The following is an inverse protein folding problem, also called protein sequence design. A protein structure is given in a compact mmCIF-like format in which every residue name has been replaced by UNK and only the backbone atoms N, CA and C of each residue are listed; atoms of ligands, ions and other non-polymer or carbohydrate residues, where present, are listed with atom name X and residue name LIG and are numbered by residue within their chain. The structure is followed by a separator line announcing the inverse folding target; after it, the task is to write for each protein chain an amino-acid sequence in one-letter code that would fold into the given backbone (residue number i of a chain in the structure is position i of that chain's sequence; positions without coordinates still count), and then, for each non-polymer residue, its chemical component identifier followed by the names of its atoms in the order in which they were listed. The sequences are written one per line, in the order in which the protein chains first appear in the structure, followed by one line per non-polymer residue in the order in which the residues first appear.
data_IF_796610776217
#
_entry.id   IF_796610776217
#
_cell.length_a   1.000
_cell.length_b   1.000
_cell.length_c   1.000
_cell.angle_alpha   90.00
_cell.angle_beta   90.00
_cell.angle_gamma   90.00
#
_symmetry.space_group_name_H-M   'P 1'
#
loop_
_entity.id
_entity.type
_entity.pdbx_description
1 polymer ?
#
# COMPACT_ATOMS: atom_id res chain seq x y z
N UNK A 1 10.13 -45.55 -64.64
CA UNK A 1 10.87 -44.28 -64.51
C UNK A 1 9.84 -43.29 -65.26
N UNK A 2 9.43 -42.62 -64.75
CA UNK A 2 8.76 -41.03 -65.32
C UNK A 2 8.24 -40.35 -64.63
N UNK A 3 8.51 -38.91 -63.89
CA UNK A 3 7.62 -38.43 -62.98
C UNK A 3 7.20 -37.55 -63.86
N UNK A 4 5.42 -36.73 -63.18
CA UNK A 4 5.21 -35.79 -64.01
C UNK A 4 3.96 -35.15 -62.77
N UNK A 5 4.83 -33.95 -62.24
CA UNK A 5 4.33 -32.98 -61.81
C UNK A 5 3.20 -31.96 -62.29
N UNK A 6 1.78 -32.09 -61.45
CA UNK A 6 1.01 -30.74 -62.03
C UNK A 6 0.85 -30.04 -60.45
N UNK A 7 1.35 -29.15 -60.20
CA UNK A 7 0.41 -27.95 -59.23
C UNK A 7 -1.02 -27.03 -59.70
N UNK A 8 -0.92 -27.11 -58.36
CA UNK A 8 -2.45 -26.35 -58.32
C UNK A 8 -2.38 -25.07 -56.82
N UNK A 9 -1.52 -24.62 -56.66
CA UNK A 9 -1.31 -23.39 -55.34
C UNK A 9 -3.12 -22.75 -55.87
N UNK A 10 -3.95 -23.04 -54.44
CA UNK A 10 -4.96 -21.90 -54.16
C UNK A 10 -4.28 -21.23 -53.04
N UNK A 11 -4.07 -20.01 -53.38
CA UNK A 11 -3.87 -18.85 -52.44
C UNK A 11 -5.34 -18.92 -51.80
N UNK A 12 -5.43 -18.82 -50.46
CA UNK A 12 -5.77 -18.20 -49.45
C UNK A 12 -5.54 -16.70 -49.58
N UNK A 13 -6.23 -15.62 -49.86
CA UNK A 13 -6.62 -14.58 -49.16
C UNK A 13 -7.09 -14.52 -47.71
N UNK A 14 -6.30 -14.80 -46.74
CA UNK A 14 -7.13 -14.25 -45.45
C UNK A 14 -7.20 -12.94 -45.28
N UNK A 15 -8.30 -12.77 -45.39
CA UNK A 15 -8.83 -11.34 -44.94
C UNK A 15 -8.83 -10.97 -43.78
N UNK A 16 -7.76 -10.59 -43.04
CA UNK A 16 -7.30 -9.67 -41.82
C UNK A 16 -8.64 -8.71 -41.39
N UNK A 17 -9.81 -9.53 -41.12
CA UNK A 17 -10.62 -8.32 -40.77
C UNK A 17 -10.26 -7.55 -39.33
N UNK A 18 -10.06 -6.44 -39.42
CA UNK A 18 -9.47 -6.22 -38.35
C UNK A 18 -10.71 -5.59 -37.53
N UNK A 19 -10.83 -6.48 -36.65
CA UNK A 19 -12.03 -5.65 -35.31
C UNK A 19 -11.67 -4.82 -34.24
N UNK A 20 -11.38 -3.40 -34.88
CA UNK A 20 -11.11 -2.48 -34.23
C UNK A 20 -12.29 -2.67 -32.68
N UNK A 21 -11.96 -3.07 -31.94
CA UNK A 21 -12.52 -2.59 -30.78
C UNK A 21 -12.95 -1.71 -30.57
N UNK A 22 -13.92 -0.80 -30.08
CA UNK A 22 -14.13 -0.16 -29.71
C UNK A 22 -14.45 -0.57 -28.41
N UNK A 23 -13.41 -0.35 -27.17
CA UNK A 23 -13.26 -0.08 -26.09
C UNK A 23 -14.35 1.10 -25.56
N UNK A 24 -14.77 0.90 -24.28
CA UNK A 24 -15.49 2.09 -23.98
C UNK A 24 -14.83 3.58 -23.19
N UNK A 25 -14.52 4.10 -24.21
CA UNK A 25 -14.22 5.25 -23.57
C UNK A 25 -14.35 5.64 -22.16
N UNK A 26 -13.90 5.13 -20.64
CA UNK A 26 -14.22 5.30 -19.53
C UNK A 26 -12.71 5.84 -19.22
N UNK A 27 -12.51 6.95 -20.03
CA UNK A 27 -11.41 7.89 -19.25
C UNK A 27 -11.75 8.86 -17.75
N UNK A 28 -11.64 8.01 -16.85
CA UNK A 28 -11.69 8.37 -15.28
C UNK A 28 -10.13 9.18 -15.73
N UNK A 29 -9.55 10.53 -15.14
CA UNK A 29 -8.78 11.41 -15.02
C UNK A 29 -8.01 10.60 -13.88
N UNK A 30 -6.72 9.81 -13.93
CA UNK A 30 -6.13 9.70 -13.01
C UNK A 30 -4.77 10.30 -12.33
N UNK A 31 -5.55 11.13 -11.11
CA UNK A 31 -3.90 11.38 -10.54
C UNK A 31 -3.29 10.96 -9.75
N UNK A 32 -2.41 10.76 -9.66
CA UNK A 32 -0.85 9.69 -8.92
C UNK A 32 -0.08 11.04 -8.71
N UNK A 33 0.16 10.53 -7.36
CA UNK A 33 1.13 11.37 -6.42
C UNK A 33 2.37 10.82 -6.09
N UNK A 34 3.27 10.68 -5.83
CA UNK A 34 4.79 9.99 -5.17
C UNK A 34 6.03 10.63 -5.63
N UNK A 35 6.99 9.89 -5.44
CA UNK A 35 8.66 10.08 -5.29
C UNK A 35 8.80 9.62 -6.82
N UNK A 36 9.04 10.37 -7.30
CA UNK A 36 9.76 10.12 -8.86
C UNK A 36 10.97 9.58 -8.51
N UNK A 37 11.10 8.44 -9.14
CA UNK A 37 12.00 7.15 -9.39
C UNK A 37 13.15 7.41 -10.23
N UNK A 38 12.74 7.46 -11.82
CA UNK A 38 13.13 7.26 -13.36
C UNK A 38 12.29 8.69 -13.74
N UNK A 39 12.60 9.40 -14.30
CA UNK A 39 12.06 9.95 -15.87
C UNK A 39 13.15 10.28 -16.81
N UNK A 40 12.09 10.02 -18.23
CA UNK A 40 13.18 9.67 -19.73
C UNK A 40 11.62 10.20 -20.46
N UNK A 41 12.94 10.70 -21.94
CA UNK A 41 11.35 10.93 -22.62
C UNK A 41 10.45 10.30 -23.02
N UNK A 42 10.37 8.65 -22.74
CA UNK A 42 9.43 7.83 -23.09
C UNK A 42 8.51 7.75 -21.77
N UNK A 43 9.28 7.88 -20.40
CA UNK A 43 8.29 7.23 -19.52
C UNK A 43 8.73 8.01 -18.20
N UNK A 44 7.53 7.71 -17.30
CA UNK A 44 7.75 8.41 -15.50
C UNK A 44 7.53 7.43 -15.16
N UNK A 45 8.48 7.15 -14.08
CA UNK A 45 8.38 6.08 -12.77
C UNK A 45 8.26 6.58 -12.07
N UNK A 46 6.76 6.40 -10.65
CA UNK A 46 6.38 6.71 -9.74
C UNK A 46 5.62 5.14 -9.15
N UNK A 47 6.35 5.48 -7.81
CA UNK A 47 6.19 4.14 -6.72
C UNK A 47 6.09 2.82 -7.39
N UNK A 48 6.92 2.66 -8.27
CA UNK A 48 7.69 1.48 -9.11
C UNK A 48 6.43 1.27 -10.25
N UNK A 49 5.88 1.88 -10.56
CA UNK A 49 4.71 2.23 -11.78
C UNK A 49 5.40 3.09 -12.80
N UNK A 50 5.80 2.34 -14.01
CA UNK A 50 6.12 3.14 -15.09
C UNK A 50 4.93 3.84 -15.66
N UNK A 51 5.00 4.82 -16.31
CA UNK A 51 3.65 5.50 -17.21
C UNK A 51 4.29 6.21 -18.62
N UNK A 52 3.92 5.76 -19.42
CA UNK A 52 4.42 6.31 -20.85
C UNK A 52 4.25 7.96 -21.11
N UNK A 53 5.00 8.56 -21.72
CA UNK A 53 5.10 9.98 -21.44
C UNK A 53 4.77 10.24 -23.25
N UNK A 54 4.18 10.99 -23.79
CA UNK A 54 4.28 11.34 -25.41
C UNK A 54 4.98 12.56 -25.62
N UNK A 55 4.88 13.03 -26.67
CA UNK A 55 5.21 14.25 -26.94
C UNK A 55 3.94 15.68 -26.64
N UNK A 56 2.97 15.23 -26.35
CA UNK A 56 1.69 15.83 -25.51
C UNK A 56 1.91 16.07 -24.28
N UNK A 57 2.55 15.40 -23.04
CA UNK A 57 2.69 15.72 -22.11
C UNK A 57 3.64 16.32 -21.84
N UNK A 58 2.88 17.78 -20.88
CA UNK A 58 3.04 18.88 -19.96
C UNK A 58 4.00 18.60 -18.74
N UNK A 59 4.97 19.30 -18.86
CA UNK A 59 5.83 19.84 -17.37
C UNK A 59 5.93 20.61 -16.93
N UNK A 60 5.51 20.63 -15.52
CA UNK A 60 5.18 21.97 -14.88
C UNK A 60 5.83 22.14 -13.39
N UNK A 61 6.31 23.26 -13.08
CA UNK A 61 7.16 23.32 -11.78
C UNK A 61 5.65 23.44 -10.18
N UNK A 62 6.23 23.79 -9.64
CA UNK A 62 5.13 24.24 -8.49
C UNK A 62 4.66 25.19 -8.65
N UNK A 63 4.75 26.17 -9.42
CA UNK A 63 4.17 27.71 -10.35
C UNK A 63 3.70 27.70 -10.83
N UNK A 64 3.15 26.44 -12.11
CA UNK A 64 2.71 26.26 -13.18
C UNK A 64 3.03 26.50 -14.51
N UNK A 65 4.83 27.20 -14.41
CA UNK A 65 5.54 27.08 -15.33
C UNK A 65 6.06 25.96 -15.72
N UNK A 66 5.73 26.06 -17.16
CA UNK A 66 6.13 25.35 -17.82
C UNK A 66 7.86 24.97 -18.03
N UNK A 67 8.23 23.67 -17.57
CA UNK A 67 9.52 22.75 -17.38
C UNK A 67 9.63 22.27 -18.37
N UNK A 68 11.28 22.02 -18.26
CA UNK A 68 11.42 20.06 -19.18
C UNK A 68 12.16 19.13 -18.41
N UNK A 69 11.83 17.96 -19.23
CA UNK A 69 12.53 16.42 -18.25
C UNK A 69 13.83 16.52 -17.73
N UNK A 70 14.63 17.26 -18.49
CA UNK A 70 15.68 17.38 -17.72
C UNK A 70 16.16 18.29 -16.21
N UNK A 71 14.88 18.94 -15.98
CA UNK A 71 14.55 20.06 -14.38
C UNK A 71 13.65 18.98 -13.24
N UNK A 72 13.62 17.77 -13.80
CA UNK A 72 13.10 16.68 -12.38
C UNK A 72 14.12 15.99 -12.11
N UNK A 73 14.72 15.70 -11.21
CA UNK A 73 15.37 14.75 -10.35
C UNK A 73 14.46 13.61 -9.63
N UNK A 74 15.47 12.53 -9.85
CA UNK A 74 15.02 11.34 -9.04
C UNK A 74 15.19 11.49 -7.22
N UNK A 75 14.30 11.68 -6.77
CA UNK A 75 13.56 11.56 -5.46
C UNK A 75 12.56 12.80 -4.88
N UNK A 76 12.06 13.53 -6.52
CA UNK A 76 11.38 14.91 -6.10
C UNK A 76 9.78 14.27 -6.02
N UNK A 77 8.56 15.08 -5.13
CA UNK A 77 7.95 14.81 -5.21
C UNK A 77 7.04 15.35 -6.21
N UNK A 78 6.56 14.49 -7.35
CA UNK A 78 5.69 14.85 -8.31
C UNK A 78 4.51 14.56 -8.13
N UNK A 79 3.12 15.04 -9.20
CA UNK A 79 1.85 14.80 -9.27
C UNK A 79 2.39 14.55 -10.43
N UNK A 80 1.37 13.20 -10.93
CA UNK A 80 1.14 12.63 -12.57
C UNK A 80 -0.14 12.57 -13.02
N UNK A 81 -0.40 13.36 -13.54
CA UNK A 81 -2.06 13.36 -14.29
C UNK A 81 -1.88 12.42 -15.56
N UNK A 82 -2.92 11.80 -15.40
CA UNK A 82 -3.27 10.63 -16.44
C UNK A 82 -4.22 10.45 -17.13
N UNK A 83 -4.25 10.66 -18.69
CA UNK A 83 -5.36 11.05 -19.53
C UNK A 83 -5.32 9.62 -20.26
N UNK A 84 -6.70 8.78 -20.68
CA UNK A 84 -6.21 7.76 -21.89
C UNK A 84 -5.49 6.70 -21.64
N UNK A 85 -4.98 6.93 -20.65
CA UNK A 85 -3.46 5.82 -20.04
C UNK A 85 -2.21 6.45 -21.00
N UNK A 86 -2.26 7.82 -20.93
CA UNK A 86 -1.19 8.22 -21.48
C UNK A 86 -1.03 9.50 -20.40
N UNK A 87 0.45 9.38 -20.14
CA UNK A 87 0.68 11.12 -19.20
C UNK A 87 0.68 12.08 -20.21
N UNK A 88 -0.56 13.21 -18.94
CA UNK A 88 -0.87 14.31 -19.61
C UNK A 88 -0.27 15.70 -19.26
N UNK A 89 0.08 15.22 -17.64
CA UNK A 89 0.83 16.42 -16.60
C UNK A 89 1.89 15.57 -15.86
N UNK A 90 3.06 16.09 -15.92
CA UNK A 90 4.05 15.88 -14.58
C UNK A 90 4.37 16.89 -14.21
N UNK A 91 3.90 17.35 -13.00
CA UNK A 91 3.88 18.83 -11.71
C UNK A 91 5.01 18.46 -10.72
N UNK A 92 5.60 19.69 -10.07
CA UNK A 92 6.64 19.40 -9.20
C UNK A 92 6.06 19.50 -8.33
N UNK A 93 6.06 19.22 -6.98
CA UNK A 93 5.04 19.78 -5.60
C UNK A 93 6.36 20.00 -4.44
N UNK A 94 5.72 20.97 -3.51
CA UNK A 94 6.78 21.48 -2.77
C UNK A 94 7.10 20.58 -1.66
N UNK A 95 6.90 19.69 -1.80
CA UNK A 95 7.87 18.19 -0.30
C UNK A 95 6.79 18.58 0.43
N UNK A 96 5.71 18.96 0.41
CA UNK A 96 4.89 18.77 1.96
C UNK A 96 3.73 17.92 1.45
N UNK A 97 3.37 17.63 0.78
CA UNK A 97 2.35 16.44 0.48
C UNK A 97 1.43 16.59 -0.58
N UNK A 98 0.85 16.31 -1.47
CA UNK A 98 0.03 16.31 -2.78
C UNK A 98 -1.44 16.31 -1.71
N UNK A 99 -2.12 16.84 -1.85
CA UNK A 99 -3.16 17.79 -1.53
C UNK A 99 -4.30 17.31 -2.57
N UNK A 100 -5.18 16.38 -2.74
CA UNK A 100 -5.87 15.96 -3.73
C UNK A 100 -7.02 17.09 -3.18
N UNK A 101 -7.27 17.78 -2.72
CA UNK A 101 -8.23 18.85 -2.25
C UNK A 101 -8.49 19.88 -3.08
N UNK A 102 -9.20 19.93 -4.00
CA UNK A 102 -10.01 20.58 -4.53
C UNK A 102 -11.41 20.52 -3.90
N UNK A 103 -11.25 21.19 -2.74
CA UNK A 103 -12.40 21.96 -1.76
C UNK A 103 -12.01 23.29 -2.06
N UNK A 104 -12.34 24.27 -3.18
CA UNK A 104 -12.41 25.62 -3.17
C UNK A 104 -13.90 26.14 -2.43
N UNK A 105 -13.75 26.68 -1.13
CA UNK A 105 -15.01 27.53 -0.69
C UNK A 105 -15.25 27.14 0.93
N UNK A 106 -14.20 27.73 1.73
CA UNK A 106 -14.83 28.66 2.66
C UNK A 106 -13.77 29.93 2.92
N UNK A 107 -14.16 30.70 2.52
CA UNK A 107 -13.69 32.21 3.16
C UNK A 107 -13.37 32.41 4.61
N UNK A 108 -12.61 31.93 5.34
CA UNK A 108 -12.08 32.53 6.66
C UNK A 108 -11.23 33.56 6.10
N UNK A 109 -11.13 34.84 6.49
CA UNK A 109 -10.99 36.13 6.86
C UNK A 109 -10.37 35.83 7.94
N UNK A 110 -9.08 35.69 8.60
CA UNK A 110 -8.31 35.54 9.89
C UNK A 110 -6.97 36.78 9.72
N UNK A 111 -7.07 37.81 9.58
CA UNK A 111 -5.88 38.95 9.23
C UNK A 111 -4.87 38.48 10.85
N UNK A 112 -3.66 39.09 10.56
CA UNK A 112 -2.53 39.07 12.26
C UNK A 112 -2.25 37.89 12.21
N UNK A 113 -0.80 37.52 11.56
CA UNK A 113 0.17 38.07 12.46
C UNK A 113 1.83 38.35 11.68
N UNK A 114 2.56 38.85 11.30
CA UNK A 114 3.71 39.26 11.33
C UNK A 114 4.45 38.32 12.16
N UNK A 115 5.50 37.51 11.54
CA UNK A 115 6.63 37.24 11.65
C UNK A 115 8.05 37.12 10.82
N UNK A 116 8.81 37.82 11.39
CA UNK A 116 10.04 38.06 10.32
C UNK A 116 11.40 37.19 10.62
N UNK A 117 11.16 37.09 8.67
CA UNK A 117 12.70 36.03 8.47
C UNK A 117 13.95 35.32 9.13
N UNK A 118 13.73 34.36 8.82
CA UNK A 118 14.83 33.78 9.04
C UNK A 118 15.39 33.43 7.87
N UNK A 119 16.19 33.83 7.16
CA UNK A 119 16.61 33.33 5.76
C UNK A 119 17.56 32.21 6.09
N UNK A 120 17.24 31.03 5.99
CA UNK A 120 17.51 29.95 6.00
C UNK A 120 17.20 28.95 4.88
N UNK A 121 18.45 28.49 4.69
CA UNK A 121 18.55 27.47 3.02
C UNK A 121 17.68 26.15 3.73
N UNK A 122 16.77 26.64 3.78
CA UNK A 122 15.53 25.30 4.24
C UNK A 122 14.97 24.41 3.28
N UNK A 123 16.04 24.03 1.84
CA UNK A 123 15.10 23.20 0.97
C UNK A 123 14.55 22.15 1.70
N UNK A 124 13.28 21.81 1.27
CA UNK A 124 12.52 20.86 1.98
C UNK A 124 12.82 19.36 2.28
N UNK A 125 12.90 19.15 3.81
CA UNK A 125 13.57 18.21 4.27
C UNK A 125 12.64 16.68 4.00
N UNK A 126 12.94 15.74 3.61
CA UNK A 126 13.01 14.31 3.24
C UNK A 126 13.48 13.36 4.29
N UNK A 127 12.79 12.57 5.25
CA UNK A 127 13.08 11.14 5.89
C UNK A 127 12.36 10.41 5.57
N UNK A 128 13.79 9.48 5.57
CA UNK A 128 13.11 8.08 4.82
C UNK A 128 13.80 7.00 5.76
N UNK A 129 13.02 6.29 5.77
CA UNK A 129 13.61 4.92 6.75
C UNK A 129 13.33 3.54 6.23
N UNK A 130 14.25 2.75 5.61
CA UNK A 130 14.30 0.98 5.52
C UNK A 130 15.23 0.51 5.74
N UNK A 131 15.32 -0.85 5.07
CA UNK A 131 16.45 -1.66 4.67
C UNK A 131 17.20 -1.40 3.66
N UNK A 132 18.39 -1.74 3.92
CA UNK A 132 19.07 -1.34 2.55
C UNK A 132 19.09 -2.46 1.58
N UNK A 133 18.65 -2.22 0.38
CA UNK A 133 18.05 -3.13 -0.80
C UNK A 133 19.53 -3.44 -1.73
N UNK A 134 20.29 -2.29 -1.78
CA UNK A 134 21.64 -2.39 -3.13
C UNK A 134 22.51 -1.44 -2.04
N UNK A 135 24.11 -1.22 -1.88
CA UNK A 135 24.77 0.04 -1.82
C UNK A 135 25.97 0.06 -2.58
N UNK A 136 26.60 0.76 -3.08
CA UNK A 136 27.99 0.79 -4.17
C UNK A 136 28.29 2.10 -3.51
N UNK A 137 29.44 2.65 -4.29
CA UNK A 137 30.53 3.64 -4.10
C UNK A 137 29.66 5.12 -4.09
N UNK A 138 28.64 4.93 -4.62
CA UNK A 138 28.19 6.33 -5.47
C UNK A 138 26.37 6.21 -5.06
N UNK A 139 25.50 4.71 -4.70
CA UNK A 139 24.65 5.00 -4.38
C UNK A 139 24.04 3.93 -3.56
N UNK A 140 23.05 4.16 -2.63
CA UNK A 140 22.50 3.86 -1.92
C UNK A 140 20.87 3.23 -2.52
N UNK A 141 20.42 1.97 -2.39
CA UNK A 141 18.86 1.71 -2.74
C UNK A 141 18.43 0.95 -1.50
N UNK A 142 16.78 1.96 -1.25
CA UNK A 142 16.03 1.61 0.54
C UNK A 142 14.62 1.69 -0.67
N UNK A 143 14.08 0.81 -0.25
CA UNK A 143 12.54 0.20 -0.63
C UNK A 143 12.67 0.27 -1.94
N UNK A 144 13.80 -0.39 -2.59
CA UNK A 144 13.43 -0.34 -4.17
C UNK A 144 13.68 0.96 -4.77
N UNK A 145 14.17 2.31 -3.89
CA UNK A 145 14.48 3.76 -4.84
C UNK A 145 15.95 3.90 -4.81
N UNK A 146 16.63 3.71 -5.52
CA UNK A 146 17.88 4.14 -5.35
C UNK A 146 18.08 5.40 -5.33
N UNK A 147 19.32 5.99 -4.26
CA UNK A 147 19.35 7.43 -3.74
C UNK A 147 20.99 7.65 -4.35
N UNK A 148 21.56 8.24 -5.34
CA UNK A 148 22.71 8.70 -5.53
C UNK A 148 23.31 9.73 -4.23
N UNK A 149 24.61 9.30 -4.01
CA UNK A 149 24.79 10.05 -2.99
C UNK A 149 26.27 11.00 -3.44
N UNK A 150 26.65 12.03 -2.79
CA UNK A 150 28.19 12.83 -3.47
C UNK A 150 29.41 12.41 -2.10
N UNK A 151 30.37 13.34 -2.54
CA UNK A 151 31.21 13.41 -1.21
C UNK A 151 31.04 14.62 -0.25
N UNK A 152 29.41 15.41 -0.30
CA UNK A 152 29.37 16.33 0.65
C UNK A 152 28.28 15.20 1.89
N UNK A 153 27.54 13.78 1.01
CA UNK A 153 27.24 13.06 1.94
C UNK A 153 27.46 12.71 3.01
N UNK A 154 26.72 12.80 4.17
CA UNK A 154 27.26 12.11 5.63
C UNK A 154 26.76 10.89 6.15
N UNK A 155 27.47 10.20 6.82
CA UNK A 155 27.40 8.75 6.58
C UNK A 155 27.57 8.43 8.41
N UNK A 156 27.03 8.27 8.83
CA UNK A 156 26.70 7.86 10.63
C UNK A 156 26.03 6.42 10.77
N UNK A 157 27.45 5.75 11.99
CA UNK A 157 26.62 4.68 12.35
C UNK A 157 25.40 4.62 13.81
N UNK A 158 24.93 3.71 13.75
CA UNK A 158 24.38 3.37 14.81
C UNK A 158 24.40 4.00 16.52
N UNK A 159 25.75 4.52 16.46
CA UNK A 159 26.28 5.37 17.54
C UNK A 159 27.03 7.01 17.45
N UNK A 160 26.74 6.91 16.25
CA UNK A 160 26.34 8.77 16.02
C UNK A 160 27.71 8.73 15.47
N UNK A 161 28.34 7.76 15.05
CA UNK A 161 29.95 7.89 14.52
C UNK A 161 30.14 8.42 13.07
N UNK A 162 31.33 8.77 11.98
CA UNK A 162 31.05 8.83 10.81
C UNK A 162 31.74 7.60 10.64
N UNK A 163 31.04 7.18 9.17
CA UNK A 163 31.36 5.94 8.56
C UNK A 163 31.44 5.69 7.29
N UNK A 164 32.39 4.71 6.68
CA UNK A 164 32.18 4.67 5.25
C UNK A 164 30.69 4.19 4.78
N UNK A 165 30.30 4.56 3.42
CA UNK A 165 29.24 3.59 2.91
C UNK A 165 29.59 2.18 2.72
N UNK A 166 31.30 1.89 2.64
CA UNK A 166 31.19 0.21 2.53
C UNK A 166 31.16 -0.25 3.77
N UNK A 167 31.11 0.35 4.88
CA UNK A 167 30.53 -0.20 6.17
C UNK A 167 29.10 -0.23 6.26
N UNK A 168 28.25 -0.02 5.94
CA UNK A 168 26.51 -0.41 5.22
C UNK A 168 26.76 -2.12 4.60
N UNK A 169 25.42 -2.94 4.71
CA UNK A 169 25.32 -3.91 4.05
C UNK A 169 23.95 -4.77 3.97
N UNK A 170 23.83 -5.01 2.89
CA UNK A 170 22.56 -5.51 2.37
C UNK A 170 21.54 -5.80 3.55
N UNK A 171 20.16 -5.21 4.05
CA UNK A 171 19.31 -5.57 4.99
C UNK A 171 19.83 -4.87 6.27
N UNK A 172 21.13 -3.86 6.29
CA UNK A 172 20.71 -3.05 7.12
C UNK A 172 19.73 -2.12 7.28
N UNK A 173 19.30 -1.15 8.45
CA UNK A 173 18.38 -0.48 8.67
C UNK A 173 19.07 0.69 8.60
N UNK A 174 18.82 2.28 7.88
CA UNK A 174 19.27 2.82 7.68
C UNK A 174 18.00 4.32 8.00
N UNK A 175 18.53 5.39 8.29
CA UNK A 175 17.45 6.61 8.02
C UNK A 175 18.22 7.37 7.00
N UNK A 176 17.57 7.97 6.20
CA UNK A 176 18.05 8.99 4.83
C UNK A 176 17.17 10.17 5.39
N UNK A 177 18.54 11.28 5.17
CA UNK A 177 17.73 12.50 5.24
C UNK A 177 18.17 13.46 4.07
N UNK A 178 17.17 13.41 3.30
CA UNK A 178 17.09 14.33 2.40
C UNK A 178 16.95 15.78 2.20
N UNK A 179 17.65 16.59 1.48
CA UNK A 179 17.68 18.33 1.18
C UNK A 179 17.02 18.45 -0.53
N UNK A 180 16.04 18.91 -0.60
CA UNK A 180 16.06 19.00 -1.99
C UNK A 180 15.95 18.02 -2.81
N UNK A 181 15.54 16.88 -2.38
CA UNK A 181 15.42 15.56 -3.24
C UNK A 181 17.17 15.05 -3.42
N UNK A 182 18.46 15.51 -3.20
CA UNK A 182 19.65 15.10 -2.97
C UNK A 182 19.90 14.48 -1.38
N UNK A 183 20.56 13.09 -1.10
CA UNK A 183 21.02 12.84 0.05
C UNK A 183 21.93 13.60 0.43
N UNK A 184 21.37 14.07 1.89
CA UNK A 184 22.26 15.10 2.66
C UNK A 184 22.66 14.02 3.75
N UNK A 185 22.03 13.00 4.56
CA UNK A 185 23.04 12.37 5.67
C UNK A 185 22.02 10.82 5.48
N UNK A 186 22.93 9.43 6.03
CA UNK A 186 22.80 8.30 5.91
C UNK A 186 22.84 7.92 7.30
N UNK A 187 21.86 7.83 8.43
CA UNK A 187 22.38 6.89 10.04
C UNK A 187 21.78 5.79 9.61
N UNK A 188 22.91 5.00 10.28
CA UNK A 188 22.79 3.68 10.57
C UNK A 188 21.41 3.33 11.60
N UNK A 189 20.55 2.36 11.63
CA UNK A 189 19.33 2.25 12.83
C UNK A 189 19.15 0.92 12.90
N UNK A 190 18.57 0.60 14.16
CA UNK A 190 17.65 -0.44 14.64
C UNK A 190 16.56 -0.93 14.13
N UNK A 191 16.37 -1.58 13.70
CA UNK A 191 14.63 -1.93 12.95
C UNK A 191 13.71 -1.76 13.78
N UNK A 192 13.88 -1.52 15.47
CA UNK A 192 13.17 -0.89 16.11
C UNK A 192 12.66 0.37 15.96
N UNK A 193 13.80 1.16 15.31
CA UNK A 193 13.39 3.34 15.23
C UNK A 193 12.74 3.26 14.07
N UNK A 194 12.78 2.56 13.24
CA UNK A 194 12.54 2.52 11.66
C UNK A 194 10.61 2.56 11.60
N UNK A 195 10.07 1.50 12.87
CA UNK A 195 9.04 1.13 12.87
C UNK A 195 8.09 1.72 14.02
N UNK A 196 9.12 2.67 15.17
CA UNK A 196 8.94 3.70 15.86
C UNK A 196 8.47 5.42 15.36
N UNK A 197 9.16 5.58 14.22
CA UNK A 197 8.66 7.02 13.55
C UNK A 197 6.99 6.73 13.18
N UNK A 198 6.67 5.74 12.27
CA UNK A 198 5.41 5.70 11.96
C UNK A 198 4.07 5.60 13.59
N UNK A 199 4.98 5.75 14.33
CA UNK A 199 3.81 5.81 15.59
C UNK A 199 3.72 7.02 16.44
N UNK A 200 5.02 7.62 16.48
CA UNK A 200 4.94 9.25 17.35
C UNK A 200 4.12 10.19 16.37
N UNK A 201 4.16 10.29 14.94
CA UNK A 201 3.19 11.30 14.31
C UNK A 201 1.48 10.91 14.68
N UNK A 202 1.00 9.96 15.04
CA UNK A 202 -0.39 9.80 15.49
C UNK A 202 -0.57 9.93 17.43
N UNK A 203 0.13 10.47 17.82
CA UNK A 203 0.11 10.41 19.24
C UNK A 203 -0.04 12.04 19.70
N UNK A 204 0.42 12.94 18.60
CA UNK A 204 0.62 14.37 18.98
C UNK A 204 -0.99 15.16 19.03
N UNK A 205 -2.17 14.50 19.04
CA UNK A 205 -3.69 15.32 18.67
C UNK A 205 -4.34 14.80 19.44
N UNK A 206 -4.26 14.95 21.28
CA UNK A 206 -5.23 14.65 22.00
C UNK A 206 -4.95 15.51 23.12
N UNK A 207 -6.03 16.30 23.45
CA UNK A 207 -5.82 17.29 24.28
C UNK A 207 -6.68 16.71 25.79
N UNK A 208 -6.52 16.15 26.81
CA UNK A 208 -6.47 16.06 28.18
C UNK A 208 -8.10 16.31 28.43
N UNK A 209 -8.91 15.04 28.18
CA UNK A 209 -9.95 14.84 28.67
C UNK A 209 -10.17 13.97 29.86
N UNK A 210 -10.16 13.74 31.09
CA UNK A 210 -10.48 12.79 32.27
C UNK A 210 -11.41 11.45 31.82
N UNK A 211 -10.96 10.53 30.77
CA UNK A 211 -11.74 9.50 30.34
C UNK A 211 -10.75 8.24 30.91
N UNK A 212 -11.61 7.91 31.87
CA UNK A 212 -10.41 6.37 31.98
C UNK A 212 -10.99 5.37 31.08
N UNK A 213 -9.72 5.59 30.37
CA UNK A 213 -9.83 4.29 28.70
C UNK A 213 -9.14 2.82 29.07
N UNK A 214 -9.64 1.98 29.81
CA UNK A 214 -9.46 0.63 29.94
C UNK A 214 -9.08 0.40 28.35
N UNK A 215 -7.97 0.14 27.75
CA UNK A 215 -7.78 -0.48 26.63
C UNK A 215 -7.19 -2.11 26.68
N UNK A 216 -8.12 -2.85 27.00
CA UNK A 216 -8.12 -4.13 26.82
C UNK A 216 -8.12 -4.94 25.58
N UNK A 217 -6.73 -5.37 25.67
CA UNK A 217 -6.71 -6.81 24.60
C UNK A 217 -6.30 -6.64 22.78
N UNK A 218 -5.25 -7.09 22.49
CA UNK A 218 -5.02 -6.67 20.81
C UNK A 218 -4.07 -8.21 20.87
N UNK A 219 -5.02 -9.66 20.06
CA UNK A 219 -5.02 -10.70 20.16
C UNK A 219 -4.31 -10.46 18.32
N UNK A 220 -3.31 -11.01 18.37
CA UNK A 220 -2.36 -10.62 16.95
C UNK A 220 -2.69 -12.42 16.58
N UNK A 221 -3.35 -12.42 15.90
CA UNK A 221 -2.96 -13.89 15.17
C UNK A 221 -1.70 -14.12 14.69
N UNK A 222 -0.82 -15.49 14.94
CA UNK A 222 0.63 -16.02 14.09
C UNK A 222 -0.07 -17.00 13.03
N UNK A 223 0.53 -16.54 11.81
CA UNK A 223 0.69 -17.21 10.53
C UNK A 223 1.44 -18.38 10.30
N UNK A 224 0.44 -19.46 9.69
CA UNK A 224 1.73 -20.62 9.56
C UNK A 224 0.57 -21.09 7.83
N UNK A 225 1.84 -20.86 6.93
CA UNK A 225 0.75 -20.72 5.59
C UNK A 225 1.61 -21.80 4.97
N UNK A 226 0.72 -22.97 4.49
CA UNK A 226 1.64 -23.88 3.82
C UNK A 226 1.95 -23.80 2.39
N UNK A 227 1.24 -22.57 1.31
CA UNK A 227 1.55 -21.99 0.66
C UNK A 227 2.59 -20.77 0.72
N UNK A 228 3.96 -20.84 0.23
CA UNK A 228 4.53 -19.75 -0.30
C UNK A 228 4.01 -18.49 -0.44
N UNK A 229 3.10 -18.42 -1.79
CA UNK A 229 2.58 -17.35 -2.00
C UNK A 229 1.68 -16.80 -1.81
N UNK A 230 1.04 -16.91 -0.44
CA UNK A 230 -0.19 -16.84 0.34
C UNK A 230 0.17 -16.09 1.66
N UNK A 231 -0.01 -15.17 2.22
CA UNK A 231 0.01 -14.26 3.30
C UNK A 231 -0.67 -13.95 4.30
N UNK A 232 -0.92 -14.26 5.73
CA UNK A 232 -2.53 -13.97 6.14
C UNK A 232 -2.18 -12.79 7.40
N UNK A 233 -3.05 -12.22 7.87
CA UNK A 233 -3.07 -11.60 9.06
C UNK A 233 -4.82 -11.99 9.73
N UNK A 234 -4.77 -12.19 11.23
CA UNK A 234 -5.66 -11.68 12.07
C UNK A 234 -5.61 -10.82 12.97
N UNK A 235 -6.59 -10.11 13.14
CA UNK A 235 -6.71 -9.12 13.93
C UNK A 235 -7.73 -8.93 15.03
N UNK A 236 -8.14 -8.99 16.67
CA UNK A 236 -9.10 -8.62 16.87
C UNK A 236 -8.80 -7.64 18.09
N UNK A 237 -9.61 -6.69 18.27
CA UNK A 237 -9.60 -5.78 19.01
C UNK A 237 -10.65 -5.75 19.87
N UNK A 238 -11.10 -5.54 21.49
CA UNK A 238 -12.43 -4.67 22.06
C UNK A 238 -12.03 -3.73 23.09
N UNK A 239 -12.76 -2.39 22.92
CA UNK A 239 -12.25 -1.73 23.63
C UNK A 239 -13.42 -1.71 24.70
N UNK A 240 -13.67 -1.65 26.00
CA UNK A 240 -14.17 -1.61 26.72
C UNK A 240 -14.43 -0.07 27.73
N UNK A 241 -15.62 1.09 26.72
CA UNK A 241 -15.72 2.61 27.61
C UNK A 241 -16.80 2.50 28.33
N UNK A 242 -16.32 2.63 30.20
CA UNK A 242 -16.85 2.77 31.55
C UNK A 242 -17.23 4.30 31.23
N UNK A 243 -18.54 4.83 31.24
CA UNK A 243 -18.42 6.50 31.81
C UNK A 243 -19.43 6.07 33.52
N UNK A 244 -18.30 6.87 34.30
CA UNK A 244 -18.74 6.99 35.74
C UNK A 244 -20.82 6.45 35.76
N UNK A 245 -21.36 5.72 36.44
CA UNK A 245 -22.42 5.17 36.65
C UNK A 245 -23.54 4.64 35.61
N UNK A 246 -22.67 4.51 34.97
CA UNK A 246 -23.17 3.59 33.45
C UNK A 246 -22.48 2.05 32.95
N UNK A 247 -23.43 0.72 32.50
CA UNK A 247 -22.95 -0.20 31.93
C UNK A 247 -22.02 0.17 31.16
N UNK A 248 -20.37 -0.85 30.95
CA UNK A 248 -19.29 -0.48 29.91
C UNK A 248 -20.07 -1.03 28.42
N UNK A 249 -19.86 0.29 27.46
CA UNK A 249 -20.02 0.29 25.92
C UNK A 249 -18.76 -0.83 25.08
N UNK A 250 -19.59 -1.66 24.82
CA UNK A 250 -17.83 -2.16 24.28
C UNK A 250 -18.12 -2.65 22.53
N UNK A 251 -16.75 -1.97 22.23
CA UNK A 251 -16.64 -1.38 20.66
C UNK A 251 -15.33 -2.51 20.50
N UNK A 252 -15.72 -3.37 19.63
CA UNK A 252 -15.22 -4.81 19.05
C UNK A 252 -14.78 -4.66 17.75
N UNK A 253 -13.82 -4.69 16.96
CA UNK A 253 -13.03 -5.11 15.64
C UNK A 253 -12.66 -6.49 15.52
N UNK A 254 -12.88 -6.74 14.27
CA UNK A 254 -12.05 -8.00 13.75
C UNK A 254 -12.22 -7.77 12.59
N UNK A 255 -10.77 -8.42 11.98
CA UNK A 255 -10.11 -7.80 10.85
C UNK A 255 -9.37 -9.07 10.24
N UNK A 256 -9.33 -9.66 9.24
CA UNK A 256 -8.88 -10.76 8.44
C UNK A 256 -7.87 -10.14 7.34
N UNK A 257 -6.96 -9.95 6.71
CA UNK A 257 -6.10 -9.54 5.46
C UNK A 257 -5.23 -11.13 4.82
N UNK A 258 -5.89 -11.28 3.66
CA UNK A 258 -5.21 -12.02 3.33
C UNK A 258 -4.31 -11.64 1.68
N UNK A 259 -3.23 -11.87 1.24
CA UNK A 259 -2.39 -11.48 0.44
C UNK A 259 -1.98 -12.60 -0.28
N UNK A 260 -2.65 -12.90 -1.75
CA UNK A 260 -2.14 -13.79 -2.75
C UNK A 260 -1.55 -13.18 -3.87
N UNK A 261 -0.66 -13.59 -3.68
CA UNK A 261 0.61 -13.30 -5.32
C UNK A 261 -0.30 -13.72 -6.67
N UNK A 262 -0.41 -12.76 -7.56
CA UNK A 262 -0.72 -13.00 -8.89
C UNK A 262 0.68 -13.12 -9.67
N UNK A 263 0.36 -13.74 -10.71
CA UNK A 263 1.05 -14.35 -11.76
C UNK A 263 2.35 -15.91 -11.19
N UNK A 264 1.81 -16.42 -9.80
CA UNK A 264 1.89 -17.59 -9.85
C UNK A 264 1.19 -18.63 -10.03
N UNK A 265 1.65 -20.06 -10.35
CA UNK A 265 0.85 -21.44 -10.67
C UNK A 265 -0.42 -21.55 -9.69
N UNK A 266 -0.39 -21.69 -8.05
CA UNK A 266 -0.83 -21.65 -7.62
C UNK A 266 -1.38 -20.75 -6.17
N UNK A 267 -2.31 -20.43 -6.01
CA UNK A 267 -3.87 -20.40 -7.22
C UNK A 267 -3.00 -20.15 -8.07
N UNK A 268 -3.75 -20.91 -9.50
CA UNK A 268 -3.76 -20.30 -10.62
C UNK A 268 -4.23 -18.51 -11.11
N UNK A 269 -3.76 -17.79 -10.46
CA UNK A 269 -4.14 -16.05 -10.67
C UNK A 269 -3.07 -15.30 -11.56
N UNK A 270 -3.55 -15.32 -12.52
CA UNK A 270 -2.60 -14.67 -13.66
C UNK A 270 -2.63 -13.35 -13.78
N UNK A 271 -4.51 -13.06 -13.94
CA UNK A 271 -4.72 -11.59 -13.96
C UNK A 271 -5.64 -10.91 -12.73
N UNK A 272 -5.88 -9.50 -12.67
CA UNK A 272 -6.70 -9.02 -11.83
C UNK A 272 -7.87 -9.39 -11.51
N UNK A 273 -8.64 -9.67 -12.67
CA UNK A 273 -9.55 -10.43 -13.40
C UNK A 273 -10.09 -11.56 -12.79
N UNK A 274 -9.39 -12.20 -13.05
CA UNK A 274 -9.15 -14.01 -11.97
C UNK A 274 -9.39 -13.30 -10.54
N UNK A 275 -8.07 -12.92 -9.84
CA UNK A 275 -8.26 -12.45 -8.73
C UNK A 275 -9.48 -12.21 -7.98
N UNK A 276 -10.27 -10.80 -8.46
CA UNK A 276 -11.12 -11.07 -8.33
C UNK A 276 -12.62 -11.36 -8.22
N UNK A 277 -12.37 -12.67 -8.94
CA UNK A 277 -13.55 -13.76 -8.99
C UNK A 277 -13.38 -14.85 -8.27
N UNK A 278 -12.07 -14.76 -7.35
CA UNK A 278 -11.41 -15.64 -6.74
C UNK A 278 -12.90 -15.54 -4.73
N UNK A 279 -12.75 -16.77 -4.80
CA UNK A 279 -13.26 -16.64 -3.41
C UNK A 279 -12.85 -17.37 -2.40
N UNK A 280 -12.98 -17.08 -1.29
CA UNK A 280 -12.56 -16.88 -0.21
C UNK A 280 -13.42 -16.99 1.25
N UNK A 281 -13.00 -18.43 1.71
CA UNK A 281 -13.61 -18.07 3.07
C UNK A 281 -13.01 -18.63 4.24
N UNK A 282 -13.30 -17.67 5.56
CA UNK A 282 -12.49 -18.31 6.56
C UNK A 282 -13.28 -18.78 7.83
N UNK A 283 -12.86 -19.25 7.88
CA UNK A 283 -14.01 -20.61 9.02
C UNK A 283 -13.03 -20.14 10.75
N UNK A 284 -13.48 -19.53 11.57
CA UNK A 284 -13.05 -19.51 12.88
C UNK A 284 -13.41 -20.49 13.54
N UNK A 285 -12.91 -21.30 14.44
CA UNK A 285 -12.73 -22.80 15.12
C UNK A 285 -12.62 -22.39 16.62
N UNK A 286 -13.18 -22.79 17.51
CA UNK A 286 -12.63 -22.88 18.26
C UNK A 286 -13.01 -24.28 19.37
N UNK A 287 -11.79 -24.92 19.55
CA UNK A 287 -11.59 -26.64 20.05
C UNK A 287 -12.43 -27.22 18.88
N UNK A 288 -12.06 -27.29 17.93
CA UNK A 288 -12.44 -28.27 16.61
C UNK A 288 -14.19 -27.23 16.15
N UNK A 289 -15.07 -26.86 17.02
CA UNK A 289 -16.04 -26.38 16.96
C UNK A 289 -16.50 -25.17 15.80
N UNK A 290 -16.92 -24.96 14.43
CA UNK A 290 -17.56 -23.87 14.30
C UNK A 290 -18.33 -22.49 14.76
N UNK A 291 -17.47 -21.37 15.06
CA UNK A 291 -17.88 -20.15 16.02
C UNK A 291 -18.48 -19.07 14.75
N UNK A 292 -17.76 -19.30 13.73
CA UNK A 292 -17.84 -18.08 12.29
C UNK A 292 -17.49 -18.70 11.13
N UNK A 293 -18.21 -18.20 10.09
CA UNK A 293 -17.91 -18.26 9.09
C UNK A 293 -18.26 -17.12 8.04
N UNK A 294 -16.81 -16.71 7.58
CA UNK A 294 -16.60 -15.38 6.96
C UNK A 294 -15.90 -15.83 6.05
N UNK A 295 -17.09 -15.19 4.54
CA UNK A 295 -16.58 -15.10 2.79
C UNK A 295 -15.51 -13.14 3.05
N UNK A 296 -14.27 -13.60 2.58
CA UNK A 296 -13.59 -12.64 2.27
C UNK A 296 -13.84 -12.04 0.88
N UNK A 297 -14.02 -9.89 0.66
CA UNK A 297 -14.16 -9.30 -0.13
C UNK A 297 -12.95 -9.22 -0.51
N UNK A 298 -12.66 -9.77 -1.61
CA UNK A 298 -11.71 -8.89 -2.93
C UNK A 298 -11.56 -7.24 -2.48
N UNK A 299 -10.22 -7.08 -2.38
CA UNK A 299 -10.07 -5.19 -2.55
C UNK A 299 -9.42 -4.49 -3.49
N UNK A 300 -8.02 -5.20 -3.66
CA UNK A 300 -7.29 -4.47 -4.61
C UNK A 300 -6.07 -5.47 -4.78
N UNK A 301 -5.16 -5.38 -6.23
CA UNK A 301 -3.75 -5.90 -6.26
C UNK A 301 -2.70 -4.82 -6.42
N UNK A 302 -2.09 -4.86 -4.96
CA UNK A 302 -1.04 -4.26 -4.58
C UNK A 302 0.20 -3.68 -5.63
N UNK A 303 0.93 -3.02 -5.19
CA UNK A 303 1.94 -2.62 -6.07
C UNK A 303 3.13 -3.90 -6.15
N UNK A 304 2.97 -4.70 -5.28
CA UNK A 304 3.72 -5.55 -5.29
C UNK A 304 3.28 -7.08 -5.70
N UNK A 305 1.95 -6.66 -6.65
CA UNK A 305 1.01 -8.11 -7.47
C UNK A 305 0.66 -9.16 -6.51
N UNK A 306 0.19 -8.37 -5.28
CA UNK A 306 -0.72 -9.16 -4.17
C UNK A 306 -1.91 -8.77 -4.48
N UNK A 307 -3.18 -9.54 -4.89
CA UNK A 307 -3.86 -9.45 -4.48
C UNK A 307 -4.88 -9.76 -2.96
N UNK A 308 -5.17 -8.82 -2.28
CA UNK A 308 -5.91 -8.44 -0.95
C UNK A 308 -7.25 -8.50 -1.00
N UNK A 309 -7.21 -9.56 -0.09
CA UNK A 309 -8.96 -10.23 0.38
C UNK A 309 -8.68 -9.58 1.74
N UNK A 310 -10.00 -9.05 2.48
CA UNK A 310 -10.18 -8.46 3.67
C UNK A 310 -11.63 -8.76 4.25
N UNK A 311 -11.49 -9.18 5.63
CA UNK A 311 -12.66 -9.31 6.47
C UNK A 311 -12.29 -7.88 7.15
N UNK A 312 -13.41 -7.07 7.43
CA UNK A 312 -13.27 -5.86 8.57
C UNK A 312 -14.74 -5.87 8.90
N UNK A 313 -14.63 -6.38 10.18
CA UNK A 313 -16.38 -6.19 10.97
C UNK A 313 -15.42 -5.05 12.41
N UNK A 314 -16.95 -4.43 12.33
CA UNK A 314 -17.30 -3.55 13.74
C UNK A 314 -18.57 -3.72 14.40
N UNK A 315 -18.41 -3.88 16.08
CA UNK A 315 -19.37 -4.23 16.73
C UNK A 315 -19.24 -2.46 17.25
N UNK A 316 -19.98 -1.48 17.50
CA UNK A 316 -20.34 -0.40 17.91
C UNK A 316 -21.71 -0.28 18.50
N UNK A 317 -21.81 -0.60 19.80
CA UNK A 317 -22.59 -0.26 20.87
C UNK A 317 -23.87 -1.48 20.40
N UNK A 318 -23.42 -2.51 20.61
CA UNK A 318 -24.44 -3.93 20.38
C UNK A 318 -24.85 -3.78 18.54
N UNK A 319 -24.31 -2.70 18.10
CA UNK A 319 -24.66 -3.29 16.10
C UNK A 319 -23.39 -3.61 15.48
N UNK A 320 -23.62 -4.64 15.01
CA UNK A 320 -22.37 -5.06 13.91
C UNK A 320 -22.63 -4.35 12.65
N UNK A 321 -21.40 -3.47 12.49
CA UNK A 321 -21.33 -2.91 11.10
C UNK A 321 -20.52 -4.06 9.89
N UNK A 322 -20.84 -4.05 8.97
CA UNK A 322 -19.64 -5.04 7.90
C UNK A 322 -19.10 -3.83 7.09
N UNK A 323 -17.97 -3.84 7.31
CA UNK A 323 -17.02 -2.99 6.39
C UNK A 323 -16.86 -3.26 4.78
N UNK A 324 -16.24 -4.66 5.14
CA UNK A 324 -15.59 -5.49 3.85
C UNK A 324 -15.81 -6.98 4.43
N UNK A 325 -16.53 -7.74 3.34
CA UNK A 325 -16.47 -8.93 3.67
C UNK A 325 -17.75 -8.85 4.36
N UNK A 326 -18.61 -10.37 4.51
CA UNK A 326 -19.46 -10.73 5.35
C UNK A 326 -18.97 -12.03 6.55
N UNK A 327 -19.66 -11.91 7.73
CA UNK A 327 -19.32 -13.16 8.83
C UNK A 327 -20.75 -13.90 9.36
N UNK A 328 -21.04 -14.69 8.91
CA UNK A 328 -22.19 -15.68 9.16
C UNK A 328 -21.39 -16.19 10.75
N UNK A 329 -22.62 -16.13 11.73
CA UNK A 329 -21.98 -16.64 13.38
C UNK A 329 -22.70 -17.50 13.46
N UNK A 330 -22.26 -19.01 13.68
CA UNK A 330 -22.37 -20.03 13.74
C UNK A 330 -24.68 -20.04 13.31
N UNK A 331 -24.90 -20.84 12.32
CA UNK A 331 -26.35 -20.39 11.87
C UNK A 331 -26.80 -22.27 12.95
N UNK A 332 -26.00 -22.95 13.34
CA UNK A 332 -26.32 -24.12 14.55
C UNK A 332 -27.07 -23.36 15.96
N UNK A 333 -26.46 -21.86 16.25
CA UNK A 333 -26.96 -21.73 18.03
C UNK A 333 -28.24 -20.91 17.62
N UNK A 334 -29.33 -21.90 18.22
CA UNK A 334 -30.60 -21.58 18.49
C UNK A 334 -30.80 -19.91 19.09
N UNK A 335 -29.95 -19.36 19.72
CA UNK A 335 -30.55 -18.09 20.04
C UNK A 335 -29.90 -16.77 19.18
N UNK A 336 -29.34 -17.22 18.14
CA UNK A 336 -28.86 -15.68 16.55
C UNK A 336 -28.67 -14.89 17.00
N UNK A 337 -27.55 -15.23 18.18
CA UNK A 337 -26.63 -14.04 18.21
C UNK A 337 -25.97 -13.07 17.28
N UNK A 338 -26.96 -12.17 17.24
CA UNK A 338 -26.20 -10.86 16.42
C UNK A 338 -25.35 -9.87 17.24
N UNK A 339 -23.74 -10.65 17.04
CA UNK A 339 -22.55 -9.42 16.98
C UNK A 339 -21.43 -10.15 16.80
N UNK A 340 -20.38 -9.77 16.66
CA UNK A 340 -18.85 -10.06 16.49
C UNK A 340 -18.32 -11.61 17.32
N UNK A 341 -18.20 -13.02 16.78
CA UNK A 341 -17.89 -13.24 17.92
C UNK A 341 -16.45 -13.08 18.57
N UNK A 342 -17.08 -13.37 19.97
CA UNK A 342 -16.18 -12.89 20.76
C UNK A 342 -14.74 -13.73 20.56
N UNK A 343 -13.58 -13.13 20.02
CA UNK A 343 -12.01 -14.06 19.79
C UNK A 343 -11.16 -14.33 21.05
N UNK A 344 -11.36 -15.78 21.12
CA UNK A 344 -10.04 -16.00 22.32
C UNK A 344 -8.67 -16.80 22.41
N UNK A 345 -7.88 -16.59 23.22
CA UNK A 345 -6.45 -17.49 22.85
C UNK A 345 -6.66 -18.71 22.49
N UNK A 346 -6.29 -19.39 21.28
CA UNK A 346 -6.31 -20.51 21.12
C UNK A 346 -7.43 -20.94 20.15
N UNK A 347 -8.49 -19.67 19.88
CA UNK A 347 -9.05 -19.67 18.29
C UNK A 347 -8.14 -19.63 17.19
N UNK A 348 -9.16 -20.46 15.99
CA UNK A 348 -8.18 -20.85 14.61
C UNK A 348 -8.88 -20.13 14.00
N UNK A 349 -8.24 -19.30 12.59
CA UNK A 349 -8.88 -19.13 11.53
C UNK A 349 -8.07 -19.88 10.21
N UNK A 350 -9.21 -20.54 9.64
CA UNK A 350 -8.50 -21.30 8.64
C UNK A 350 -9.24 -20.73 7.01
N UNK A 351 -8.76 -19.95 6.13
CA UNK A 351 -8.99 -19.98 5.20
C UNK A 351 -9.02 -21.02 3.94
N UNK A 352 -9.73 -21.04 3.26
CA UNK A 352 -10.06 -21.85 2.21
C UNK A 352 -10.72 -21.19 0.71
N UNK A 353 -10.35 -21.63 -0.09
CA UNK A 353 -10.46 -21.33 -1.36
C UNK A 353 -12.05 -22.09 -1.85
N UNK A 354 -13.37 -21.52 -1.80
CA UNK A 354 -14.38 -21.88 -1.88
C UNK A 354 -14.36 -22.99 -3.53
N UNK A 355 -14.24 -22.62 -4.50
CA UNK A 355 -14.13 -23.22 -5.74
C UNK A 355 -13.66 -24.88 -5.98
N UNK A 356 -12.45 -25.27 -4.56
CA UNK A 356 -11.98 -26.04 -4.27
C UNK A 356 -11.58 -26.85 -3.34
N UNK A 357 -12.54 -26.58 -1.99
CA UNK A 357 -11.75 -26.23 -0.93
C UNK A 357 -10.75 -26.97 -0.46
N UNK A 358 -9.84 -26.00 -0.85
CA UNK A 358 -8.29 -26.24 -0.52
C UNK A 358 -7.67 -25.29 0.42
N UNK A 359 -6.99 -25.40 1.58
CA UNK A 359 -6.83 -25.10 3.10
C UNK A 359 -5.54 -23.87 2.29
N UNK A 360 -5.87 -22.68 2.48
CA UNK A 360 -5.13 -21.89 1.97
C UNK A 360 -3.67 -21.32 3.03
N UNK A 361 -4.52 -20.95 4.28
CA UNK A 361 -3.98 -20.54 4.72
C UNK A 361 -4.46 -20.61 6.28
N UNK A 362 -3.48 -21.10 7.68
CA UNK A 362 -4.30 -21.23 8.76
C UNK A 362 -3.29 -20.14 9.95
N UNK A 363 -4.37 -19.42 11.12
CA UNK A 363 -3.74 -18.72 11.60
C UNK A 363 -3.85 -19.07 12.81
N UNK A 364 -3.82 -18.57 14.35
CA UNK A 364 -3.98 -19.14 15.93
C UNK A 364 -3.86 -17.86 16.24
N UNK A 365 -5.28 -17.50 17.04
CA UNK A 365 -4.93 -16.00 17.83
C UNK A 365 -4.26 -16.47 19.09
#
# INVERSE_FOLDING_TARGET
MKHKYSNLAKSGIIALSSCLFCLPSLADEIRICGYLQTIDPSQVTVNNISYPITGETEFKDENDVVITVSDFIAGELIKVEIEEGVVDEVEKEDGTSCSSDENSGLDDNSEDDNSEDDNNLSGPKTRICGAVDAINSQEITVKGVTYPFTSSTEFESLSGAAISPEAFTVGDYVKLKLISGILDEVEQENDVSCKAYKQSKKAKKRGDENSSKVRQTKNRATTTSTLSSVTGKARYRSEARSKEGRDPKVDSRFVINIGVLVGQEQPILQTEEQAAQLSLQAFITRNGSHIAVCTLAFDEVNDLGKAEYKVKLREKRGTLREKKGICSIDPSSPDGVSGLPTVQDGDIVTVYNTDGLVEFIKMSF
#
